data_IF_533249969527
#
_entry.id   IF_533249969527
#
_cell.length_a   1.000
_cell.length_b   1.000
_cell.length_c   1.000
_cell.angle_alpha   90.00
_cell.angle_beta   90.00
_cell.angle_gamma   90.00
#
_symmetry.space_group_name_H-M   'P 1'
#
loop_
_entity.id
_entity.type
_entity.pdbx_description
1 polymer ?
#
# COMPACT_ATOMS: atom_id res chain seq x y z
N UNK A 1 39.87 -5.49 66.10
CA UNK A 1 40.70 -5.02 64.43
C UNK A 1 39.94 -5.54 63.65
N UNK A 2 38.99 -4.56 63.27
CA UNK A 2 37.86 -4.83 62.32
C UNK A 2 38.30 -3.70 60.68
N UNK A 3 38.86 -4.19 60.08
CA UNK A 3 38.89 -4.17 58.75
C UNK A 3 37.73 -3.59 57.87
N UNK A 4 36.94 -2.91 57.74
CA UNK A 4 36.12 -2.23 56.59
C UNK A 4 36.89 -2.55 55.21
N UNK A 5 36.11 -2.68 54.57
CA UNK A 5 36.21 -3.23 53.04
C UNK A 5 35.56 -2.13 52.30
N UNK A 6 36.25 -1.30 51.66
CA UNK A 6 35.53 0.11 51.02
C UNK A 6 35.34 -1.11 49.34
N UNK A 7 34.06 -0.43 48.93
CA UNK A 7 33.56 -0.68 48.09
C UNK A 7 34.26 0.26 46.54
N UNK A 8 34.32 -0.21 45.43
CA UNK A 8 34.39 0.65 44.29
C UNK A 8 33.01 1.46 44.11
N UNK A 9 33.39 2.73 43.67
CA UNK A 9 32.77 4.10 43.40
C UNK A 9 32.08 3.44 42.03
N UNK A 10 30.67 4.11 41.73
CA UNK A 10 30.11 3.93 40.66
C UNK A 10 30.48 4.92 39.56
N UNK A 11 31.48 4.65 38.18
CA UNK A 11 32.23 4.97 37.28
C UNK A 11 30.96 6.19 36.74
N UNK A 12 31.06 7.18 36.91
CA UNK A 12 30.29 8.24 36.38
C UNK A 12 30.22 7.91 34.49
N UNK A 13 28.87 7.41 34.29
CA UNK A 13 29.03 7.44 32.40
C UNK A 13 28.29 8.46 31.66
N UNK A 14 29.36 8.72 30.40
CA UNK A 14 29.09 10.20 29.68
C UNK A 14 28.23 10.20 29.36
N UNK A 15 27.11 11.14 30.06
CA UNK A 15 26.19 12.26 28.73
C UNK A 15 26.62 12.14 27.53
N UNK A 16 26.22 10.98 27.02
CA UNK A 16 26.20 11.39 25.48
C UNK A 16 24.84 12.51 25.19
N UNK A 17 25.37 14.12 24.61
CA UNK A 17 24.89 14.77 24.36
C UNK A 17 24.01 14.60 23.03
N UNK A 18 22.61 14.23 23.10
CA UNK A 18 21.83 14.24 22.07
C UNK A 18 21.61 15.45 21.80
N UNK A 19 21.80 15.81 20.32
CA UNK A 19 21.85 17.01 19.91
C UNK A 19 20.54 16.97 19.63
N UNK A 20 19.36 18.23 19.87
CA UNK A 20 18.03 18.13 19.54
C UNK A 20 18.09 19.15 18.26
N UNK A 21 18.11 17.69 17.15
CA UNK A 21 17.90 18.20 16.08
C UNK A 21 15.78 18.79 16.12
N UNK A 22 16.31 19.77 15.22
CA UNK A 22 14.98 20.52 15.07
C UNK A 22 13.52 19.52 15.42
N UNK A 23 12.27 19.89 15.78
CA UNK A 23 11.07 18.69 15.95
C UNK A 23 10.43 18.80 14.67
N UNK A 24 10.74 20.25 14.22
CA UNK A 24 9.86 20.10 12.75
C UNK A 24 9.89 19.09 11.40
N UNK A 25 11.25 19.16 11.22
CA UNK A 25 11.62 18.54 10.14
C UNK A 25 11.86 16.85 9.78
N UNK A 26 11.44 16.11 11.28
CA UNK A 26 10.89 14.84 11.66
C UNK A 26 9.61 14.65 11.76
N UNK A 27 8.76 15.25 11.77
CA UNK A 27 7.36 15.22 11.58
C UNK A 27 6.66 15.46 9.96
N UNK A 28 7.48 16.00 8.98
CA UNK A 28 7.29 15.69 7.87
C UNK A 28 7.91 14.79 7.24
N UNK A 29 9.04 14.31 7.36
CA UNK A 29 9.60 12.97 7.04
C UNK A 29 8.94 11.84 7.43
N UNK A 30 7.98 11.81 8.01
CA UNK A 30 6.98 10.61 8.81
C UNK A 30 5.51 11.04 8.26
N UNK A 31 5.33 11.88 7.74
CA UNK A 31 4.03 12.32 7.02
C UNK A 31 4.48 11.69 5.15
N UNK A 32 5.32 12.41 4.83
CA UNK A 32 5.48 11.73 3.60
C UNK A 32 5.54 10.47 3.62
N UNK A 33 6.80 9.10 4.65
CA UNK A 33 6.90 8.06 3.85
C UNK A 33 5.18 7.28 4.16
N UNK A 34 4.43 8.03 5.30
CA UNK A 34 3.24 7.17 5.46
C UNK A 34 2.00 7.79 4.38
N UNK A 35 2.42 8.92 3.24
CA UNK A 35 1.79 9.35 2.58
C UNK A 35 2.36 8.00 0.92
N UNK A 36 3.50 8.15 0.81
CA UNK A 36 3.86 7.19 -0.26
C UNK A 36 3.10 5.69 0.42
N UNK A 37 3.19 5.41 1.18
CA UNK A 37 2.27 3.86 1.32
C UNK A 37 0.82 4.08 1.27
N UNK A 38 0.50 4.74 0.84
CA UNK A 38 -1.07 5.11 0.92
C UNK A 38 -1.07 5.25 -0.70
N UNK A 39 0.04 6.51 -1.14
CA UNK A 39 -0.18 6.41 -2.69
C UNK A 39 0.66 5.31 -3.51
N UNK A 40 -0.54 4.29 -3.82
CA UNK A 40 0.53 3.58 -4.87
C UNK A 40 -0.09 3.32 -5.79
N UNK A 41 -0.36 1.74 -6.78
CA UNK A 41 -1.04 1.52 -7.74
C UNK A 41 -2.76 1.44 -7.54
N UNK A 42 -3.03 1.94 -6.34
CA UNK A 42 -4.70 2.26 -6.34
C UNK A 42 -5.38 3.37 -6.79
N UNK A 43 -4.01 4.81 -6.92
CA UNK A 43 -3.98 5.85 -7.63
C UNK A 43 -4.65 5.64 -8.96
N UNK A 44 -4.41 4.79 -10.12
CA UNK A 44 -4.56 4.54 -11.07
C UNK A 44 -5.83 4.23 -11.37
N UNK A 45 -6.35 3.65 -10.38
CA UNK A 45 -8.18 2.84 -10.60
C UNK A 45 -8.86 3.62 -10.11
N UNK A 46 -8.75 4.68 -9.03
CA UNK A 46 -9.91 5.81 -8.16
C UNK A 46 -10.82 6.40 -9.32
N UNK A 47 -10.31 6.70 -10.69
CA UNK A 47 -11.62 7.10 -11.10
C UNK A 47 -12.58 5.79 -11.61
N UNK A 48 -12.38 4.92 -12.31
CA UNK A 48 -13.03 3.53 -12.17
C UNK A 48 -13.39 3.10 -11.23
N UNK A 49 -12.97 3.26 -10.00
CA UNK A 49 -13.77 2.91 -8.54
C UNK A 49 -15.38 3.94 -8.47
N UNK A 50 -14.65 5.27 -8.75
CA UNK A 50 -15.88 6.34 -9.24
C UNK A 50 -16.99 5.84 -9.94
N UNK A 51 -16.99 5.46 -11.05
CA UNK A 51 -17.92 4.69 -11.78
C UNK A 51 -18.76 3.43 -11.28
N UNK A 52 -17.84 2.59 -10.39
CA UNK A 52 -18.29 0.98 -9.70
C UNK A 52 -19.38 1.48 -8.53
N UNK A 53 -18.89 2.96 -7.86
CA UNK A 53 -19.93 3.35 -6.55
C UNK A 53 -21.08 4.07 -7.23
N UNK A 54 -21.61 4.11 -8.80
CA UNK A 54 -22.29 4.98 -8.93
C UNK A 54 -22.16 6.41 -9.50
N UNK A 55 -21.14 6.79 -9.79
CA UNK A 55 -20.95 8.13 -9.87
C UNK A 55 -20.06 9.14 -8.91
N UNK A 56 -19.77 10.04 -9.11
CA UNK A 56 -19.11 11.32 -8.21
C UNK A 56 -19.51 11.42 -6.59
N UNK A 57 -20.79 11.46 -6.56
CA UNK A 57 -21.59 12.14 -5.49
C UNK A 57 -21.55 11.15 -4.07
N UNK A 58 -21.58 9.96 -4.96
CA UNK A 58 -21.53 8.33 -3.65
C UNK A 58 -20.13 7.53 -3.15
N UNK A 59 -19.50 8.00 -4.18
CA UNK A 59 -17.89 7.50 -4.32
C UNK A 59 -17.50 8.51 -3.20
N UNK A 60 -17.86 9.49 -3.14
CA UNK A 60 -17.28 10.83 -2.46
C UNK A 60 -17.67 10.83 -1.24
N UNK A 61 -19.12 10.21 -0.79
CA UNK A 61 -19.54 10.32 0.53
C UNK A 61 -18.75 8.98 0.96
N UNK A 62 -18.60 7.18 0.53
CA UNK A 62 -18.09 6.38 0.83
C UNK A 62 -16.10 7.04 1.20
N UNK A 63 -15.62 7.54 0.72
CA UNK A 63 -14.57 8.14 0.88
C UNK A 63 -14.08 8.63 2.02
N UNK A 64 -15.40 9.60 2.35
CA UNK A 64 -15.22 10.63 3.54
C UNK A 64 -15.90 9.68 4.98
N UNK A 65 -16.68 8.58 4.48
CA UNK A 65 -17.07 7.94 5.78
C UNK A 65 -16.04 6.62 5.71
N UNK A 66 -15.22 6.38 5.11
CA UNK A 66 -14.08 5.43 5.08
C UNK A 66 -12.96 6.18 5.65
N UNK A 67 -12.69 7.35 5.49
CA UNK A 67 -11.74 7.96 6.18
C UNK A 67 -11.53 8.35 7.67
N UNK A 68 -12.75 8.15 8.18
CA UNK A 68 -12.91 8.21 9.81
C UNK A 68 -12.73 6.60 10.36
N UNK A 69 -12.60 5.77 9.75
CA UNK A 69 -12.36 4.41 9.87
C UNK A 69 -10.48 4.04 9.11
N UNK A 70 -10.53 4.71 8.52
CA UNK A 70 -8.93 4.89 8.56
C UNK A 70 -8.22 5.64 9.31
N UNK A 71 -8.46 6.46 10.66
CA UNK A 71 -7.75 7.23 10.86
C UNK A 71 -7.93 6.62 12.12
N UNK A 72 -9.30 6.58 13.02
CA UNK A 72 -9.12 5.36 14.12
C UNK A 72 -8.56 4.45 13.58
N UNK A 73 -8.18 3.55 13.14
CA UNK A 73 -7.61 2.35 12.38
C UNK A 73 -6.13 2.56 12.55
N UNK A 74 -5.67 3.86 12.23
CA UNK A 74 -4.27 4.67 12.53
C UNK A 74 -3.65 4.87 13.81
N UNK A 75 -4.51 5.06 14.82
CA UNK A 75 -4.80 5.62 15.95
C UNK A 75 -4.60 4.31 16.90
N UNK A 76 -5.79 3.52 16.73
CA UNK A 76 -5.46 2.60 17.61
C UNK A 76 -4.37 1.69 17.32
N UNK A 77 -3.54 1.61 16.00
CA UNK A 77 -3.28 0.83 15.75
C UNK A 77 -1.26 1.01 16.36
N UNK A 78 -1.49 3.10 16.34
CA UNK A 78 -0.24 3.59 16.86
C UNK A 78 0.11 3.38 18.40
N UNK A 79 -1.37 3.26 19.03
CA UNK A 79 -1.66 3.25 20.34
C UNK A 79 -1.07 1.42 20.73
N UNK A 80 -1.37 0.66 20.24
CA UNK A 80 -1.63 -0.47 20.49
C UNK A 80 -0.05 -0.78 20.32
N UNK A 81 1.26 -0.19 19.46
CA UNK A 81 2.22 -0.45 19.20
C UNK A 81 2.86 -0.05 20.06
N UNK A 82 1.90 1.41 20.57
CA UNK A 82 3.13 1.84 21.97
C UNK A 82 2.86 0.95 23.23
N UNK A 83 1.78 0.39 23.38
CA UNK A 83 1.26 -0.17 24.74
C UNK A 83 2.45 -1.79 24.20
N UNK A 84 2.51 -2.55 23.21
CA UNK A 84 3.13 -3.50 22.84
C UNK A 84 4.51 -3.72 22.87
N UNK A 85 4.79 -2.16 22.49
CA UNK A 85 6.35 -2.01 22.22
C UNK A 85 7.29 -3.12 20.83
N UNK A 86 6.26 -3.12 20.40
CA UNK A 86 6.36 -4.64 18.88
C UNK A 86 6.76 -3.24 17.77
N UNK A 87 7.54 -3.88 17.16
CA UNK A 87 8.41 -3.15 15.61
C UNK A 87 7.72 -3.41 14.64
N UNK A 88 6.58 -4.91 14.60
CA UNK A 88 6.43 -5.03 13.59
C UNK A 88 4.51 -5.12 13.64
N UNK A 89 3.87 -5.27 12.58
CA UNK A 89 2.14 -5.16 12.76
C UNK A 89 1.78 -6.42 12.89
N UNK A 90 2.83 -8.08 12.63
CA UNK A 90 1.88 -8.63 13.09
C UNK A 90 2.96 -9.23 14.62
N UNK A 91 3.34 -8.74 15.13
CA UNK A 91 3.95 -8.61 16.53
C UNK A 91 3.17 -8.02 17.22
N UNK A 92 2.45 -6.78 17.02
CA UNK A 92 1.56 -6.26 17.41
C UNK A 92 0.23 -6.68 18.28
N UNK A 93 0.09 -7.16 16.90
CA UNK A 93 -1.66 -8.36 16.66
C UNK A 93 -1.19 -9.30 17.11
N UNK A 94 -0.41 -9.72 17.15
CA UNK A 94 0.02 -11.31 18.21
C UNK A 94 0.33 -10.69 19.68
N UNK A 95 0.67 -9.62 20.09
CA UNK A 95 0.72 -9.65 21.78
C UNK A 95 -0.71 -8.81 22.31
N UNK A 96 -1.87 -8.46 21.48
CA UNK A 96 -2.73 -7.90 21.52
C UNK A 96 -3.86 -8.77 21.59
N UNK A 97 -4.06 -9.69 20.22
CA UNK A 97 -5.03 -10.42 19.81
C UNK A 97 -4.61 -12.08 19.97
N UNK A 98 -3.31 -12.23 20.42
CA UNK A 98 -3.33 -13.66 20.69
C UNK A 98 -2.55 -14.32 19.45
N UNK A 99 -2.45 -15.66 19.88
CA UNK A 99 -1.02 -16.32 18.80
C UNK A 99 -1.83 -16.47 17.20
N UNK A 100 -3.13 -16.95 17.82
CA UNK A 100 -4.04 -17.58 16.62
C UNK A 100 -4.26 -16.52 15.69
N UNK A 101 -4.87 -15.15 16.51
CA UNK A 101 -5.30 -13.88 15.13
C UNK A 101 -3.39 -13.65 14.80
N UNK A 102 -2.76 -13.42 15.40
CA UNK A 102 -1.16 -13.31 15.02
C UNK A 102 -1.21 -13.97 13.71
N UNK A 103 -0.93 -15.38 13.81
CA UNK A 103 -0.90 -16.38 12.83
C UNK A 103 -1.56 -15.43 11.19
N UNK A 104 -3.24 -15.31 11.54
CA UNK A 104 -4.26 -15.13 10.74
C UNK A 104 -3.74 -14.00 9.75
N UNK A 105 -2.87 -12.74 10.41
CA UNK A 105 -2.19 -11.58 10.03
C UNK A 105 -1.26 -12.51 9.52
N UNK A 106 -0.65 -13.03 9.83
CA UNK A 106 0.93 -12.97 9.33
C UNK A 106 0.58 -13.33 7.73
N UNK A 107 -0.24 -14.36 7.50
CA UNK A 107 -1.22 -15.55 6.63
C UNK A 107 -1.62 -14.26 5.27
N UNK A 108 -2.21 -13.61 6.39
CA UNK A 108 -3.39 -12.31 5.27
C UNK A 108 -2.15 -11.03 4.86
N UNK A 109 -0.66 -10.63 5.59
CA UNK A 109 -0.27 -9.70 5.13
C UNK A 109 1.09 -10.79 4.12
N UNK A 110 0.92 -11.76 3.89
CA UNK A 110 1.91 -12.68 2.85
C UNK A 110 1.24 -12.34 1.55
N UNK A 111 -0.20 -12.64 1.76
CA UNK A 111 -0.84 -12.79 0.73
C UNK A 111 -1.16 -11.41 -0.03
N UNK A 112 -1.31 -10.44 0.66
CA UNK A 112 -1.74 -8.79 0.22
C UNK A 112 0.01 -8.41 -0.53
N UNK A 113 0.51 -8.73 0.50
CA UNK A 113 2.07 -8.21 -0.25
C UNK A 113 2.38 -9.04 -1.52
N UNK A 114 1.81 -10.13 -1.64
CA UNK A 114 1.79 -11.19 -3.01
C UNK A 114 1.15 -10.57 -4.44
N UNK A 115 -0.30 -10.33 -3.68
CA UNK A 115 -1.24 -9.51 -4.48
C UNK A 115 -0.83 -8.35 -5.08
N UNK A 116 -0.46 -7.63 -4.32
CA UNK A 116 0.08 -6.52 -4.22
C UNK A 116 1.43 -6.32 -5.43
N UNK A 117 2.63 -7.66 -5.51
CA UNK A 117 3.55 -7.24 -6.55
C UNK A 117 2.97 -7.67 -7.69
N UNK A 118 2.13 -8.74 -7.91
CA UNK A 118 0.95 -8.51 -8.95
C UNK A 118 0.64 -7.66 -9.38
N UNK A 119 -0.37 -6.87 -9.11
CA UNK A 119 -0.65 -5.36 -9.68
C UNK A 119 0.16 -4.56 -9.87
N UNK A 120 1.63 -4.54 -9.02
CA UNK A 120 2.93 -3.71 -9.62
C UNK A 120 3.03 -4.22 -10.97
N UNK A 121 3.20 -5.28 -11.45
CA UNK A 121 3.87 -5.79 -12.15
C UNK A 121 2.50 -5.56 -13.64
N UNK A 122 1.50 -5.90 -13.41
CA UNK A 122 0.50 -5.63 -14.12
C UNK A 122 0.48 -4.27 -14.48
N UNK A 123 0.20 -2.78 -13.76
CA UNK A 123 0.63 -1.54 -13.94
C UNK A 123 1.81 -1.28 -14.98
N UNK A 124 2.88 -1.81 -14.25
CA UNK A 124 4.40 -1.75 -15.29
C UNK A 124 3.73 -2.21 -17.02
N UNK A 125 3.28 -3.02 -16.71
CA UNK A 125 3.30 -3.87 -18.27
C UNK A 125 2.20 -3.23 -18.86
N UNK A 126 1.47 -2.52 -18.34
CA UNK A 126 0.28 -1.74 -18.99
C UNK A 126 0.85 -0.33 -19.36
N UNK A 127 1.79 0.12 -18.79
CA UNK A 127 2.69 1.34 -18.86
C UNK A 127 3.49 1.08 -20.58
N UNK A 128 4.27 -0.16 -20.14
CA UNK A 128 5.38 -0.16 -21.40
C UNK A 128 4.16 -0.67 -22.61
N UNK A 129 3.25 -1.55 -22.26
CA UNK A 129 2.41 -1.51 -23.58
C UNK A 129 2.13 -0.27 -24.08
N UNK A 130 1.38 0.89 -23.33
CA UNK A 130 1.40 1.99 -23.91
C UNK A 130 2.67 2.96 -24.34
N UNK A 131 3.48 3.18 -23.93
CA UNK A 131 5.00 3.61 -24.47
C UNK A 131 5.32 2.72 -25.81
N UNK A 132 5.19 1.41 -25.78
CA UNK A 132 5.73 0.80 -26.94
C UNK A 132 4.62 1.42 -28.25
N UNK A 133 3.39 1.59 -27.68
CA UNK A 133 2.64 2.21 -29.34
C UNK A 133 3.17 3.45 -29.55
N UNK A 134 3.08 4.01 -28.34
CA UNK A 134 3.60 5.85 -28.98
C UNK A 134 5.15 5.66 -29.36
N UNK A 135 6.00 4.72 -29.60
CA UNK A 135 7.22 4.48 -30.17
C UNK A 135 7.28 4.17 -31.63
N UNK A 136 5.91 3.24 -31.52
CA UNK A 136 5.80 2.58 -32.82
C UNK A 136 4.56 2.76 -33.19
N UNK A 137 3.70 3.88 -33.85
CA UNK A 137 2.68 4.15 -34.00
C UNK A 137 2.18 3.22 -35.82
N UNK A 138 1.50 2.75 -35.65
CA UNK A 138 0.84 1.46 -36.61
C UNK A 138 1.05 2.15 -37.88
N UNK A 139 2.33 1.66 -38.73
CA UNK A 139 2.37 2.44 -40.20
C UNK A 139 1.32 2.52 -40.86
N UNK A 140 0.33 3.06 -41.01
CA UNK A 140 -0.12 3.74 -41.79
C UNK A 140 -0.04 4.27 -43.79
N UNK A 141 1.81 3.81 -43.49
CA UNK A 141 2.37 4.44 -45.36
C UNK A 141 2.60 3.54 -45.91
N UNK A 142 2.29 1.99 -45.27
CA UNK A 142 2.48 0.95 -46.02
C UNK A 142 0.96 -0.33 -45.70
N UNK A 143 0.05 0.09 -47.27
CA UNK A 143 -1.23 -0.99 -46.51
C UNK A 143 -1.06 -2.33 -46.29
N UNK A 144 -0.28 -2.59 -45.64
CA UNK A 144 -0.55 -4.18 -45.08
C UNK A 144 -0.12 -3.97 -43.32
N UNK A 145 -1.29 -5.19 -42.61
CA UNK A 145 -1.03 -4.89 -41.78
C UNK A 145 0.38 -5.26 -40.73
N UNK A 146 0.99 -4.43 -40.80
CA UNK A 146 2.34 -5.52 -40.46
C UNK A 146 2.18 -6.07 -39.11
N UNK A 147 2.13 -6.87 -38.36
CA UNK A 147 2.13 -7.59 -37.15
C UNK A 147 3.38 -7.04 -36.34
N UNK A 148 3.11 -6.36 -34.83
CA UNK A 148 4.09 -5.43 -34.36
C UNK A 148 5.29 -7.08 -34.04
N UNK A 149 6.61 -6.14 -34.09
CA UNK A 149 7.84 -7.02 -33.91
C UNK A 149 7.66 -7.81 -32.84
N UNK A 150 8.02 -8.65 -32.19
CA UNK A 150 7.83 -9.80 -30.95
C UNK A 150 8.20 -9.02 -29.75
N UNK A 151 9.82 -8.37 -29.85
CA UNK A 151 10.14 -7.63 -28.79
C UNK A 151 9.41 -6.32 -28.24
N UNK A 152 8.60 -5.93 -29.06
CA UNK A 152 7.42 -5.03 -28.64
C UNK A 152 6.02 -5.45 -28.05
N UNK A 153 5.67 -7.17 -28.06
CA UNK A 153 4.59 -7.70 -27.10
C UNK A 153 5.40 -7.60 -25.92
N UNK A 154 3.91 -6.89 -25.06
CA UNK A 154 4.05 -6.47 -23.59
C UNK A 154 4.21 -7.75 -22.69
N UNK A 155 4.52 -8.91 -23.16
CA UNK A 155 4.70 -10.19 -22.36
C UNK A 155 6.41 -10.13 -22.40
N UNK A 156 7.04 -9.66 -23.61
CA UNK A 156 8.51 -10.16 -23.61
C UNK A 156 8.94 -8.72 -23.00
N UNK A 157 8.32 -7.79 -23.54
CA UNK A 157 9.30 -6.26 -22.69
C UNK A 157 8.90 -6.63 -21.42
N UNK A 158 7.99 -6.66 -20.36
CA UNK A 158 7.51 -6.82 -18.96
C UNK A 158 9.02 -7.94 -18.32
N UNK A 159 8.70 -9.19 -19.13
CA UNK A 159 9.92 -9.95 -18.80
C UNK A 159 11.07 -9.68 -18.91
N UNK A 160 11.67 -9.24 -20.32
CA UNK A 160 13.21 -8.21 -20.10
C UNK A 160 12.97 -7.42 -18.71
N UNK A 161 12.13 -6.31 -18.41
CA UNK A 161 12.55 -5.64 -17.53
C UNK A 161 12.53 -6.06 -16.25
N UNK A 162 11.84 -7.09 -15.94
CA UNK A 162 11.71 -7.85 -14.34
C UNK A 162 12.98 -8.60 -14.73
N UNK A 163 13.66 -9.24 -15.50
CA UNK A 163 14.88 -9.59 -15.24
C UNK A 163 16.05 -8.87 -15.20
N UNK A 164 16.25 -7.97 -15.73
CA UNK A 164 17.50 -7.30 -16.19
C UNK A 164 16.78 -5.98 -15.18
N UNK A 165 16.51 -5.39 -14.59
CA UNK A 165 16.02 -4.71 -13.84
C UNK A 165 15.78 -4.53 -12.24
N UNK A 166 14.35 -5.01 -12.49
CA UNK A 166 13.59 -5.35 -10.97
C UNK A 166 14.10 -6.93 -10.56
N UNK A 167 14.72 -7.70 -10.77
CA UNK A 167 15.68 -8.69 -10.21
C UNK A 167 16.88 -7.91 -9.45
N UNK A 168 17.61 -7.50 -10.33
CA UNK A 168 19.11 -7.04 -9.25
C UNK A 168 18.80 -6.12 -8.57
N UNK A 169 17.54 -5.20 -8.31
CA UNK A 169 17.31 -4.19 -7.49
C UNK A 169 16.26 -4.69 -6.36
N UNK A 170 16.05 -5.93 -6.39
CA UNK A 170 15.17 -7.35 -5.45
C UNK A 170 16.30 -8.16 -4.86
N UNK A 171 17.24 -8.55 -4.97
CA UNK A 171 17.97 -9.29 -4.26
C UNK A 171 18.85 -8.71 -3.05
N UNK A 172 19.73 -7.71 -3.61
CA UNK A 172 20.05 -6.76 -2.00
C UNK A 172 19.41 -7.44 -0.71
N UNK A 173 20.03 -7.46 0.30
CA UNK A 173 19.98 -7.30 1.74
C UNK A 173 19.01 -5.93 2.30
N UNK A 174 19.73 -4.91 1.72
CA UNK A 174 18.83 -3.78 2.50
C UNK A 174 18.85 -3.09 1.22
N UNK A 175 17.83 -2.09 1.03
CA UNK A 175 17.32 -1.09 -0.04
C UNK A 175 17.61 0.39 0.18
N UNK A 176 19.02 0.57 0.03
CA UNK A 176 19.35 2.40 0.09
C UNK A 176 18.56 3.58 -0.17
N UNK A 177 18.18 3.03 -1.32
CA UNK A 177 17.32 3.85 -2.13
C UNK A 177 15.70 4.76 -1.57
N UNK A 178 15.29 3.80 -0.97
CA UNK A 178 14.04 3.87 -0.56
C UNK A 178 13.58 5.22 -0.19
N UNK A 179 14.06 6.24 0.75
CA UNK A 179 14.11 7.27 0.75
C UNK A 179 13.60 8.36 -1.06
N UNK A 180 14.71 7.78 -1.42
CA UNK A 180 14.49 8.48 -2.68
C UNK A 180 13.28 8.29 -3.85
N UNK A 181 13.00 6.78 -3.40
CA UNK A 181 11.67 6.43 -4.32
C UNK A 181 10.47 7.07 -3.55
N UNK A 182 10.22 7.35 -2.22
CA UNK A 182 9.57 7.82 -1.45
C UNK A 182 9.29 9.07 -1.90
N UNK A 183 10.16 10.12 -2.17
CA UNK A 183 9.80 11.23 -2.83
C UNK A 183 9.41 11.19 -4.23
N UNK A 184 10.04 10.15 -4.81
CA UNK A 184 9.45 9.87 -6.40
C UNK A 184 7.97 9.54 -6.34
N UNK A 185 7.83 8.79 -5.97
CA UNK A 185 6.36 8.27 -6.00
C UNK A 185 4.98 9.28 -5.39
N UNK A 186 6.04 10.05 -4.30
CA UNK A 186 4.75 11.25 -4.14
C UNK A 186 4.81 12.25 -4.93
N UNK A 187 6.03 12.89 -5.94
CA UNK A 187 5.71 14.00 -6.79
C UNK A 187 5.19 13.17 -8.12
N UNK A 188 5.36 11.84 -8.30
CA UNK A 188 4.71 10.44 -9.60
C UNK A 188 2.91 11.10 -9.19
N UNK A 189 2.51 10.83 -8.04
CA UNK A 189 1.02 11.02 -7.50
C UNK A 189 0.73 12.24 -8.38
N UNK A 190 1.41 13.45 -7.56
CA UNK A 190 1.13 14.63 -7.29
C UNK A 190 0.80 15.46 -9.04
N UNK A 191 2.27 14.94 -9.74
CA UNK A 191 1.61 15.16 -11.48
C UNK A 191 0.62 14.55 -11.97
N UNK A 192 0.64 13.28 -11.30
CA UNK A 192 -0.95 12.38 -12.08
C UNK A 192 -2.32 13.35 -12.27
N UNK A 193 -2.24 13.75 -10.50
CA UNK A 193 -3.46 14.01 -9.98
C UNK A 193 -3.23 15.51 -11.38
N UNK A 194 -2.21 16.32 -11.06
CA UNK A 194 -2.55 17.55 -12.24
C UNK A 194 -2.62 17.53 -13.35
N UNK A 195 -2.47 16.23 -14.10
CA UNK A 195 -2.13 16.22 -15.41
C UNK A 195 -3.92 16.17 -15.70
N UNK A 196 -4.88 14.77 -14.55
CA UNK A 196 -5.79 14.40 -14.98
C UNK A 196 -6.76 15.94 -14.90
N UNK A 197 -6.11 16.78 -13.55
CA UNK A 197 -7.25 17.51 -13.27
C UNK A 197 -7.28 18.65 -14.94
N UNK A 198 -5.97 18.97 -15.42
CA UNK A 198 -5.36 19.59 -16.77
C UNK A 198 -6.41 19.12 -17.57
N UNK A 199 -6.08 18.05 -17.87
CA UNK A 199 -6.81 17.55 -18.96
C UNK A 199 -8.14 17.49 -19.01
N UNK A 200 -8.76 17.44 -17.65
CA UNK A 200 -10.58 17.78 -17.84
C UNK A 200 -10.44 18.61 -18.38
N UNK A 201 -9.80 20.01 -18.33
CA UNK A 201 -10.30 21.40 -18.71
C UNK A 201 -9.78 21.63 -19.90
N UNK A 202 -9.21 21.00 -20.08
CA UNK A 202 -8.25 21.24 -22.48
C UNK A 202 -9.33 20.37 -23.21
N UNK A 203 -10.20 19.50 -22.62
CA UNK A 203 -11.11 18.44 -23.17
C UNK A 203 -12.51 19.10 -23.19
N UNK A 204 -12.92 20.26 -22.64
CA UNK A 204 -14.48 20.96 -22.34
C UNK A 204 -15.02 21.01 -22.48
N UNK A 205 -15.31 20.03 -23.64
CA UNK A 205 -16.77 19.98 -24.99
C UNK A 205 -17.31 18.80 -24.65
N UNK A 206 -16.49 17.53 -24.44
CA UNK A 206 -17.66 15.80 -24.68
C UNK A 206 -17.25 15.81 -23.35
N UNK A 207 -18.58 15.52 -22.82
CA UNK A 207 -18.97 14.83 -22.02
C UNK A 207 -19.15 15.11 -20.40
N UNK A 208 -20.34 16.33 -19.88
CA UNK A 208 -20.34 16.41 -18.57
C UNK A 208 -21.21 15.30 -17.84
N UNK A 209 -20.65 13.93 -17.61
CA UNK A 209 -21.25 13.51 -17.15
C UNK A 209 -21.66 13.35 -15.59
N UNK A 210 -22.78 14.15 -15.05
CA UNK A 210 -23.56 14.05 -13.85
C UNK A 210 -24.49 12.84 -13.63
N UNK A 211 -23.92 11.65 -13.03
CA UNK A 211 -24.70 10.50 -13.10
C UNK A 211 -25.21 11.25 -11.73
N UNK A 212 -26.52 10.89 -11.01
CA UNK A 212 -27.09 10.48 -10.19
C UNK A 212 -27.51 8.99 -10.23
N UNK A 213 -26.66 7.89 -10.14
CA UNK A 213 -26.44 6.47 -9.78
C UNK A 213 -26.34 5.86 -8.54
N UNK A 214 -27.37 5.31 -7.46
CA UNK A 214 -26.86 4.63 -6.68
C UNK A 214 -26.75 3.53 -6.92
N UNK A 215 -25.68 2.61 -7.32
CA UNK A 215 -25.03 1.75 -7.59
C UNK A 215 -24.24 0.84 -5.86
N UNK A 216 -25.98 -0.68 -5.94
CA UNK A 216 -25.35 -1.37 -4.70
C UNK A 216 -23.94 -1.53 -4.30
N UNK A 217 -22.80 -1.49 -5.68
CA UNK A 217 -21.64 -2.04 -5.48
C UNK A 217 -20.97 -0.91 -4.37
N UNK A 218 -20.98 -0.94 -3.46
CA UNK A 218 -19.96 -0.72 -2.97
C UNK A 218 -18.23 -1.03 -3.15
N UNK A 219 -17.95 -0.54 -4.15
CA UNK A 219 -16.32 -1.03 -4.24
C UNK A 219 -15.64 -0.41 -3.12
N UNK A 220 -14.48 -1.63 -2.96
CA UNK A 220 -13.75 -0.83 -1.54
C UNK A 220 -13.00 0.00 -2.13
N UNK A 221 -13.37 1.52 -1.82
CA UNK A 221 -12.30 2.82 -2.10
C UNK A 221 -11.70 2.74 -1.34
N UNK A 222 -10.27 1.57 -0.95
CA UNK A 222 -9.72 1.95 -0.10
C UNK A 222 -8.21 2.46 -0.21
N UNK A 223 -8.15 3.50 0.68
CA UNK A 223 -6.76 3.90 0.82
C UNK A 223 -6.03 2.94 1.89
N UNK A 224 -5.09 2.50 1.22
CA UNK A 224 -4.82 1.06 1.86
C UNK A 224 -3.00 1.83 2.59
N UNK A 225 -2.63 2.11 4.01
CA UNK A 225 -1.28 2.61 4.56
C UNK A 225 -1.57 1.59 5.92
N UNK A 226 -2.16 1.44 6.61
CA UNK A 226 -2.28 0.70 7.99
C UNK A 226 -0.95 -0.22 8.17
N UNK A 227 -0.27 -1.32 7.06
CA UNK A 227 0.02 -2.15 7.11
C UNK A 227 1.92 -1.58 7.35
N UNK A 228 1.85 -0.80 6.96
CA UNK A 228 3.00 0.52 6.97
C UNK A 228 3.33 1.10 8.40
N UNK A 229 2.09 1.18 8.83
CA UNK A 229 1.50 1.84 10.36
C UNK A 229 2.87 1.93 11.67
N UNK A 230 3.04 0.56 11.86
CA UNK A 230 3.46 0.38 13.06
C UNK A 230 5.16 0.30 12.56
N UNK A 231 5.71 -0.17 11.38
CA UNK A 231 6.68 0.09 11.11
C UNK A 231 7.08 1.70 11.18
N UNK A 232 6.08 2.58 10.69
CA UNK A 232 6.74 3.93 10.69
C UNK A 232 6.47 4.71 12.20
N UNK A 233 5.85 4.00 12.64
CA UNK A 233 6.01 4.44 13.99
C UNK A 233 6.70 4.14 14.86
N UNK A 234 7.47 3.09 15.12
CA UNK A 234 8.69 2.26 15.30
C UNK A 234 9.77 3.44 14.75
N UNK A 235 9.83 3.56 13.88
CA UNK A 235 11.17 3.98 13.59
C UNK A 235 11.05 5.89 13.95
N UNK A 236 9.89 6.67 14.30
CA UNK A 236 9.42 7.88 15.10
C UNK A 236 10.53 8.02 15.79
N UNK A 237 11.32 9.21 16.05
CA UNK A 237 11.79 10.07 17.16
C UNK A 237 10.98 10.16 18.35
N UNK A 238 10.34 10.73 18.41
CA UNK A 238 9.17 11.07 18.87
C UNK A 238 8.04 10.43 18.85
N UNK A 239 8.07 9.28 19.54
CA UNK A 239 6.69 8.33 19.36
C UNK A 239 5.67 8.61 20.70
N UNK A 240 5.09 9.68 20.73
CA UNK A 240 4.23 10.69 21.24
C UNK A 240 2.75 9.99 20.50
N UNK A 241 1.90 9.34 21.21
CA UNK A 241 0.74 9.28 20.76
C UNK A 241 -0.04 10.15 20.22
N UNK A 242 -0.21 11.78 20.76
CA UNK A 242 -1.13 13.11 20.15
C UNK A 242 -0.05 13.38 18.56
N UNK A 243 0.94 13.29 18.83
CA UNK A 243 2.14 13.36 17.55
C UNK A 243 1.82 12.15 16.54
N UNK A 244 1.47 11.20 17.17
CA UNK A 244 1.13 10.20 15.92
C UNK A 244 -0.27 10.12 14.98
N UNK A 245 -1.15 10.41 16.21
CA UNK A 245 -2.24 11.00 15.48
C UNK A 245 -2.13 11.81 14.55
N UNK A 246 -1.57 13.37 15.11
CA UNK A 246 -1.37 14.35 14.13
C UNK A 246 -0.75 14.33 12.55
N UNK A 247 0.42 13.37 12.53
CA UNK A 247 1.13 12.71 11.76
C UNK A 247 -0.22 11.50 10.63
N UNK A 248 -0.77 11.16 11.49
CA UNK A 248 -2.25 10.36 10.73
C UNK A 248 -2.97 11.12 9.88
N UNK A 249 -3.26 11.84 10.97
CA UNK A 249 -4.37 12.92 10.23
C UNK A 249 -3.89 13.78 9.18
N UNK A 250 -2.75 14.38 9.01
CA UNK A 250 -2.02 15.07 7.89
C UNK A 250 -2.37 14.15 6.98
N UNK A 251 -1.58 13.12 7.31
CA UNK A 251 -1.30 12.44 6.12
C UNK A 251 -2.56 11.85 5.08
N UNK A 252 -3.08 11.19 6.03
CA UNK A 252 -4.82 10.88 5.39
C UNK A 252 -5.60 11.71 4.38
N UNK A 253 -5.50 13.29 5.04
CA UNK A 253 -6.17 14.30 4.35
C UNK A 253 -5.40 14.63 3.35
N UNK A 254 -4.34 14.65 2.90
CA UNK A 254 -3.48 14.73 1.81
C UNK A 254 -3.59 13.63 1.17
N UNK A 255 -3.66 12.53 1.35
CA UNK A 255 -4.16 11.43 0.69
C UNK A 255 -5.37 11.69 0.01
N UNK A 256 -6.79 11.79 0.79
CA UNK A 256 -7.60 12.33 0.49
C UNK A 256 -8.15 12.69 -0.60
N UNK A 257 -7.08 14.50 -0.64
CA UNK A 257 -7.23 15.33 -1.38
C UNK A 257 -7.01 15.00 -2.96
N UNK A 258 -5.56 13.90 -3.14
CA UNK A 258 -5.26 13.97 -3.93
C UNK A 258 -6.37 12.49 -4.79
N UNK A 259 -6.78 11.25 -4.36
CA UNK A 259 -7.46 10.71 -4.41
C UNK A 259 -8.84 11.11 -5.13
N UNK A 260 -9.48 12.06 -4.45
CA UNK A 260 -10.49 12.67 -4.57
C UNK A 260 -10.37 13.16 -5.89
N UNK A 261 -9.50 14.23 -6.01
CA UNK A 261 -9.25 14.80 -7.58
C UNK A 261 -8.98 14.06 -8.45
N UNK A 262 -8.30 12.97 -8.56
CA UNK A 262 -7.96 12.12 -9.60
C UNK A 262 -9.09 11.29 -9.66
N UNK A 263 -9.91 10.87 -8.81
CA UNK A 263 -11.20 9.97 -8.80
C UNK A 263 -12.19 10.76 -10.01
N UNK A 264 -12.50 11.90 -9.08
CA UNK A 264 -13.29 13.05 -9.19
C UNK A 264 -13.21 13.38 -11.10
N UNK A 265 -11.67 14.02 -11.28
CA UNK A 265 -11.97 14.55 -13.00
C UNK A 265 -11.62 13.45 -13.17
N UNK A 266 -10.73 11.95 -13.56
CA UNK A 266 -10.52 11.12 -14.44
C UNK A 266 -12.10 10.68 -14.75
N UNK A 267 -12.99 10.66 -13.77
CA UNK A 267 -14.25 10.30 -13.91
C UNK A 267 -15.30 10.61 -14.62
N UNK A 268 -14.77 12.36 -14.81
CA UNK A 268 -15.74 12.95 -15.24
C UNK A 268 -15.42 13.47 -16.66
N UNK A 269 -13.93 12.80 -16.94
CA UNK A 269 -13.44 13.10 -18.34
C UNK A 269 -13.79 11.61 -18.83
N UNK A 270 -13.89 10.28 -18.34
CA UNK A 270 -14.49 9.26 -19.02
C UNK A 270 -15.75 8.55 -18.70
N UNK A 271 -16.03 9.10 -17.76
CA UNK A 271 -17.61 8.23 -17.18
C UNK A 271 -17.50 6.74 -16.66
N UNK A 272 -18.59 6.30 -17.36
CA UNK A 272 -18.32 4.88 -17.07
C UNK A 272 -17.21 4.22 -17.95
N UNK A 273 -17.20 4.27 -18.99
CA UNK A 273 -15.47 3.86 -20.15
C UNK A 273 -14.60 4.21 -19.51
N UNK A 274 -14.07 4.65 -17.92
CA UNK A 274 -12.93 4.76 -17.98
C UNK A 274 -12.54 3.24 -17.76
N UNK A 275 -11.33 3.19 -17.69
CA UNK A 275 -10.64 2.20 -18.03
C UNK A 275 -10.04 1.61 -16.24
N UNK A 276 -9.85 0.15 -16.09
CA UNK A 276 -9.30 0.12 -14.84
C UNK A 276 -8.21 0.99 -13.95
N UNK A 277 -7.02 0.68 -15.33
CA UNK A 277 -5.80 2.26 -15.12
C UNK A 277 -6.32 2.88 -16.15
N UNK A 278 -6.48 4.19 -15.25
CA UNK A 278 -6.92 5.80 -15.81
C UNK A 278 -5.53 6.13 -16.91
N UNK A 279 -4.87 5.76 -16.77
CA UNK A 279 -3.59 6.01 -17.71
C UNK A 279 -3.68 5.61 -19.37
N UNK A 280 -4.43 4.32 -19.34
CA UNK A 280 -4.82 3.46 -20.34
C UNK A 280 -5.83 4.02 -21.18
N UNK A 281 -7.14 4.85 -20.69
CA UNK A 281 -7.82 5.91 -21.01
C UNK A 281 -7.39 6.58 -22.02
N UNK A 282 -5.76 7.36 -21.95
CA UNK A 282 -5.59 8.37 -22.36
C UNK A 282 -4.78 7.91 -23.60
N UNK A 283 -4.83 8.91 -24.79
CA UNK A 283 -4.00 8.44 -26.00
C UNK A 283 -2.85 8.18 -25.72
N UNK A 284 -1.96 7.18 -26.55
CA UNK A 284 -0.58 6.76 -26.29
C UNK A 284 0.85 7.89 -26.89
N UNK A 285 0.01 9.12 -27.95
CA UNK A 285 0.70 9.98 -28.49
C UNK A 285 1.01 10.89 -27.68
N UNK A 286 -0.03 11.49 -26.35
CA UNK A 286 0.54 12.61 -25.83
C UNK A 286 1.08 12.96 -24.52
N UNK A 287 2.53 13.84 -24.65
CA UNK A 287 3.55 13.97 -24.23
C UNK A 287 3.78 14.15 -22.98
N UNK A 288 2.40 14.86 -22.40
CA UNK A 288 2.28 15.10 -20.87
C UNK A 288 1.92 13.66 -20.40
N UNK A 289 0.70 12.92 -20.94
CA UNK A 289 0.74 12.04 -20.10
C UNK A 289 1.93 10.68 -20.63
N UNK A 290 2.55 10.53 -21.43
CA UNK A 290 3.57 10.10 -21.28
C UNK A 290 4.84 10.00 -20.18
N UNK A 291 5.06 11.38 -19.98
CA UNK A 291 5.53 12.04 -18.59
C UNK A 291 4.88 11.17 -17.82
N UNK A 292 3.95 11.39 -17.19
CA UNK A 292 3.13 10.58 -16.56
C UNK A 292 3.63 8.76 -15.79
N UNK A 293 3.08 9.01 -17.39
CA UNK A 293 4.06 6.98 -17.24
C UNK A 293 5.01 6.51 -16.91
N UNK A 294 5.85 7.47 -17.64
CA UNK A 294 7.01 7.35 -17.48
C UNK A 294 7.40 7.48 -15.72
N UNK A 295 7.05 8.66 -15.09
CA UNK A 295 7.29 8.58 -13.85
C UNK A 295 6.71 7.64 -12.75
N UNK A 296 5.16 7.63 -13.01
CA UNK A 296 4.83 6.12 -12.48
C UNK A 296 5.20 4.95 -12.47
N UNK A 297 5.45 4.56 -13.90
CA UNK A 297 6.57 3.51 -13.81
C UNK A 297 7.81 3.19 -13.34
N UNK A 298 8.35 4.10 -13.23
CA UNK A 298 9.88 4.38 -12.60
C UNK A 298 9.15 4.25 -10.86
N UNK A 299 8.29 5.25 -10.44
CA UNK A 299 7.92 4.79 -9.09
C UNK A 299 7.96 3.60 -8.34
N UNK A 300 6.45 2.49 -9.93
CA UNK A 300 6.28 1.44 -9.42
C UNK A 300 7.48 -0.06 -9.31
N UNK A 301 8.26 0.57 -10.25
CA UNK A 301 9.94 -0.11 -10.36
C UNK A 301 10.29 -0.34 -9.24
N UNK A 302 10.54 0.68 -8.81
CA UNK A 302 11.57 0.93 -7.49
C UNK A 302 10.74 0.71 -5.63
N UNK A 303 8.98 0.33 -6.32
CA UNK A 303 8.49 0.04 -4.99
C UNK A 303 8.60 -1.73 -4.80
N UNK A 304 8.57 -2.54 -6.31
CA UNK A 304 8.40 -3.97 -6.26
C UNK A 304 9.25 -4.06 -5.31
N UNK A 305 10.68 -3.92 -5.53
CA UNK A 305 11.63 -4.52 -4.64
C UNK A 305 11.30 -4.34 -3.24
N UNK A 306 10.88 -3.52 -2.77
CA UNK A 306 10.45 -2.75 -1.25
C UNK A 306 9.59 -4.40 -0.90
N UNK A 307 8.54 -4.08 -1.53
CA UNK A 307 7.17 -5.18 -1.37
C UNK A 307 7.76 -6.42 -0.89
N UNK A 308 8.81 -7.11 -2.30
CA UNK A 308 9.46 -8.28 -2.03
C UNK A 308 10.25 -8.40 -0.84
N UNK A 309 10.81 -7.64 -0.86
CA UNK A 309 12.17 -7.14 0.55
C UNK A 309 10.89 -7.54 2.45
N UNK A 310 9.89 -6.98 2.27
CA UNK A 310 8.97 -7.37 3.25
C UNK A 310 8.27 -8.67 2.97
N UNK A 311 7.69 -9.52 1.82
CA UNK A 311 7.43 -10.26 2.00
C UNK A 311 8.40 -11.29 2.36
N UNK A 312 9.81 -11.64 2.02
CA UNK A 312 10.62 -12.34 2.38
C UNK A 312 11.19 -12.41 3.64
N UNK A 313 11.03 -10.79 4.67
CA UNK A 313 11.04 -11.15 6.00
C UNK A 313 9.74 -11.79 6.52
N UNK A 314 8.87 -11.61 6.23
CA UNK A 314 7.45 -12.24 6.92
C UNK A 314 7.48 -13.74 6.57
N UNK A 315 7.97 -14.43 5.28
CA UNK A 315 7.75 -16.07 5.21
C UNK A 315 9.20 -16.56 6.06
N UNK A 316 10.39 -15.31 6.15
CA UNK A 316 11.53 -16.17 7.11
C UNK A 316 10.48 -16.07 8.30
N UNK A 317 10.08 -15.23 9.21
CA UNK A 317 9.12 -15.39 10.35
C UNK A 317 8.31 -16.49 10.68
N UNK A 318 7.25 -16.56 9.62
CA UNK A 318 6.95 -17.95 9.46
C UNK A 318 7.26 -19.44 9.56
N UNK A 319 8.18 -19.32 8.69
CA UNK A 319 9.58 -20.56 8.57
C UNK A 319 10.53 -20.93 9.52
N UNK A 320 10.90 -19.90 10.59
CA UNK A 320 11.85 -19.70 11.45
C UNK A 320 10.71 -20.12 12.60
N UNK A 321 10.23 -21.34 12.76
CA UNK A 321 9.33 -21.20 14.41
C UNK A 321 11.01 -21.78 14.85
N UNK A 322 10.50 -21.13 16.30
CA UNK A 322 11.81 -21.25 17.72
C UNK A 322 12.39 -22.29 17.85
N UNK A 323 13.45 -22.88 16.60
CA UNK A 323 14.11 -23.65 16.96
C UNK A 323 14.95 -23.41 18.17
N UNK A 324 14.57 -23.67 19.34
CA UNK A 324 15.81 -23.11 20.68
C UNK A 324 16.96 -24.79 20.28
N UNK A 325 18.33 -23.45 19.58
CA UNK A 325 19.58 -24.23 19.20
C UNK A 325 19.83 -23.98 18.00
N UNK A 326 19.29 -23.18 17.20
CA UNK A 326 19.56 -22.93 15.29
C UNK A 326 21.12 -22.36 15.64
N UNK A 327 21.96 -23.47 15.77
CA UNK A 327 23.43 -23.17 14.52
C UNK A 327 22.95 -22.04 14.07
N UNK A 328 24.01 -20.23 13.80
CA UNK A 328 24.05 -19.75 12.88
C UNK A 328 23.98 -20.37 11.13
N UNK A 329 23.24 -19.98 10.48
CA UNK A 329 23.07 -20.84 9.18
C UNK A 329 24.76 -19.92 8.54
N UNK A 330 25.32 -20.77 7.81
CA UNK A 330 26.73 -19.99 7.05
C UNK A 330 25.52 -18.88 6.31
N UNK A 331 26.76 -18.20 6.02
CA UNK A 331 26.41 -16.61 4.83
C UNK A 331 25.80 -17.00 3.60
N UNK A 332 27.12 -17.99 3.17
CA UNK A 332 26.21 -18.79 1.61
C UNK A 332 25.01 -19.17 2.04
N UNK A 333 24.24 -20.29 2.74
CA UNK A 333 23.12 -20.67 2.51
C UNK A 333 22.09 -19.55 2.79
N UNK A 334 22.28 -18.27 3.70
CA UNK A 334 21.34 -17.52 3.77
C UNK A 334 21.26 -16.22 2.65
N UNK A 335 22.33 -16.16 1.82
CA UNK A 335 22.52 -15.44 0.49
C UNK A 335 21.01 -16.66 -0.87
N UNK A 336 21.64 -18.32 -0.45
CA UNK A 336 21.29 -19.11 -1.60
C UNK A 336 19.25 -18.40 -1.26
N UNK A 337 19.34 -19.01 0.22
CA UNK A 337 17.39 -19.09 0.23
C UNK A 337 17.03 -17.15 0.16
N UNK A 338 17.76 -16.42 0.58
CA UNK A 338 17.18 -15.10 -0.45
C UNK A 338 17.35 -14.95 -1.75
N UNK A 339 17.98 -15.32 -2.82
CA UNK A 339 18.38 -15.53 -3.74
C UNK A 339 16.67 -16.33 -4.48
N UNK A 340 16.75 -17.75 -3.62
CA UNK A 340 15.78 -18.61 -4.52
C UNK A 340 14.03 -17.73 -4.07
N UNK A 341 14.29 -17.40 -2.93
CA UNK A 341 12.83 -17.14 -2.94
C UNK A 341 12.48 -15.57 -3.56
N UNK A 342 13.42 -14.81 -3.70
CA UNK A 342 13.26 -13.72 -4.50
C UNK A 342 12.99 -13.95 -5.81
N UNK A 343 13.69 -15.46 -6.36
CA UNK A 343 13.37 -15.63 -7.95
C UNK A 343 12.06 -16.40 -7.96
N UNK A 344 11.44 -17.24 -6.93
CA UNK A 344 10.40 -18.13 -6.75
C UNK A 344 9.17 -16.94 -6.86
N UNK A 345 9.60 -15.90 -5.83
CA UNK A 345 8.03 -14.88 -5.37
C UNK A 345 7.63 -14.37 -7.12
N UNK A 346 9.36 -13.87 -7.70
CA UNK A 346 9.09 -12.65 -9.26
C UNK A 346 8.66 -13.84 -9.88
N UNK A 347 8.81 -15.03 -10.21
CA UNK A 347 8.36 -16.09 -11.09
C UNK A 347 6.88 -16.13 -11.04
N UNK A 348 6.66 -16.08 -9.76
CA UNK A 348 5.33 -16.57 -9.55
C UNK A 348 3.74 -15.38 -9.46
N UNK A 349 4.70 -14.26 -9.29
CA UNK A 349 3.87 -12.90 -9.51
C UNK A 349 3.91 -12.79 -10.87
N UNK A 350 4.88 -12.65 -11.47
CA UNK A 350 5.14 -12.42 -12.97
C UNK A 350 3.94 -13.00 -13.85
N UNK A 351 3.52 -14.80 -13.38
CA UNK A 351 3.49 -16.00 -14.03
C UNK A 351 2.07 -15.21 -14.27
N UNK A 352 1.41 -14.67 -12.72
CA UNK A 352 -0.16 -14.69 -12.34
C UNK A 352 -0.04 -13.15 -13.26
N UNK A 353 0.58 -11.84 -13.08
CA UNK A 353 0.72 -11.06 -13.98
C UNK A 353 0.23 -10.84 -15.57
N UNK A 354 0.92 -11.79 -16.14
CA UNK A 354 0.80 -11.64 -17.54
C UNK A 354 -0.35 -12.84 -17.64
N UNK A 355 -1.34 -13.38 -16.87
CA UNK A 355 -2.48 -14.07 -17.23
C UNK A 355 -3.65 -13.26 -16.62
N UNK A 356 -3.66 -12.25 -16.01
CA UNK A 356 -4.41 -11.51 -15.46
C UNK A 356 -5.09 -10.18 -16.48
N UNK A 357 -5.91 -10.35 -17.17
CA UNK A 357 -6.23 -9.31 -18.24
C UNK A 357 -6.96 -8.05 -17.44
N UNK A 358 -7.02 -7.64 -16.52
CA UNK A 358 -7.36 -6.95 -16.06
C UNK A 358 -7.27 -6.55 -14.74
N UNK A 359 -6.22 -5.73 -14.16
CA UNK A 359 -5.73 -4.96 -12.62
C UNK A 359 -7.09 -4.99 -11.65
N UNK A 360 -8.15 -4.12 -12.23
CA UNK A 360 -9.31 -4.18 -11.74
C UNK A 360 -9.96 -5.45 -10.50
N UNK A 361 -9.76 -6.46 -11.45
CA UNK A 361 -9.61 -7.76 -10.77
C UNK A 361 -9.12 -7.70 -9.15
N UNK A 362 -7.71 -7.72 -9.76
CA UNK A 362 -6.54 -8.14 -8.82
C UNK A 362 -6.67 -6.91 -7.97
N UNK A 363 -6.96 -5.28 -7.76
CA UNK A 363 -7.74 -4.50 -7.07
C UNK A 363 -8.36 -4.87 -5.92
N UNK A 364 -9.96 -5.31 -6.37
CA UNK A 364 -10.73 -5.76 -5.65
C UNK A 364 -10.64 -6.86 -4.92
N UNK A 365 -9.50 -8.12 -5.17
CA UNK A 365 -8.97 -9.12 -4.50
C UNK A 365 -7.99 -8.33 -3.07
N UNK A 366 -7.02 -7.16 -3.55
CA UNK A 366 -6.37 -6.42 -2.44
C UNK A 366 -7.29 -6.01 -1.86
N UNK A 367 -8.69 -5.48 -2.10
CA UNK A 367 -9.12 -4.00 -1.22
C UNK A 367 -9.88 -5.29 -0.17
N UNK A 368 -10.35 -6.60 -0.59
CA UNK A 368 -11.14 -7.38 0.10
C UNK A 368 -9.86 -7.94 1.43
N UNK A 369 -8.72 -8.04 1.50
CA UNK A 369 -7.92 -8.50 1.91
C UNK A 369 -7.30 -7.42 3.20
N UNK A 370 -7.61 -6.34 2.46
CA UNK A 370 -6.72 -4.96 3.27
C UNK A 370 -8.02 -4.46 4.26
N UNK A 371 -9.12 -5.00 3.79
CA UNK A 371 -10.19 -4.86 4.83
C UNK A 371 -9.68 -5.71 6.48
N UNK A 372 -8.61 -6.66 6.16
CA UNK A 372 -8.51 -7.20 7.69
C UNK A 372 -7.39 -6.32 8.25
N UNK A 373 -6.56 -5.62 7.70
CA UNK A 373 -5.77 -4.29 8.40
C UNK A 373 -6.26 -3.35 8.56
N UNK A 374 -7.20 -2.72 8.07
CA UNK A 374 -8.17 -1.14 8.35
C UNK A 374 -9.23 -1.49 9.08
N UNK A 375 -9.98 -2.76 9.36
CA UNK A 375 -11.02 -2.36 9.79
C UNK A 375 -10.66 -4.22 11.13
N UNK A 376 -10.57 -5.10 10.56
CA UNK A 376 -10.94 -6.05 11.34
C UNK A 376 -9.70 -6.20 12.87
N UNK A 377 -8.15 -6.13 12.07
CA UNK A 377 -7.32 -6.19 13.45
C UNK A 377 -7.28 -5.14 14.53
N UNK A 378 -7.44 -3.87 13.80
CA UNK A 378 -7.91 -2.65 14.79
C UNK A 378 -8.60 -2.67 15.45
N UNK A 379 -9.79 -3.02 15.01
CA UNK A 379 -11.65 -3.33 15.65
C UNK A 379 -11.27 -4.43 16.61
N UNK A 380 -10.68 -5.80 16.54
CA UNK A 380 -10.24 -6.47 17.77
C UNK A 380 -9.38 -5.77 18.97
N UNK A 381 -8.49 -5.04 18.16
CA UNK A 381 -6.89 -4.46 19.43
C UNK A 381 -7.70 -3.39 19.84
N UNK A 382 -8.75 -2.87 19.74
CA UNK A 382 -9.87 -2.12 20.28
C UNK A 382 -10.43 -2.43 22.24
N UNK A 383 -10.77 -3.94 21.40
CA UNK A 383 -11.57 -4.69 22.58
C UNK A 383 -10.24 -5.39 23.91
N UNK A 384 -9.06 -5.50 23.62
CA UNK A 384 -8.45 -5.89 24.59
C UNK A 384 -7.42 -4.79 24.99
N UNK A 385 -7.30 -3.02 24.60
CA UNK A 385 -6.63 -2.31 25.26
C UNK A 385 -7.71 -2.01 26.26
N UNK A 386 -9.17 -2.49 26.16
CA UNK A 386 -10.05 -2.63 27.70
C UNK A 386 -9.40 -2.92 29.17
N UNK A 387 -8.30 -4.11 28.67
CA UNK A 387 -7.96 -4.91 30.29
C UNK A 387 -6.59 -3.97 30.94
N UNK A 388 -5.97 -2.82 30.43
CA UNK A 388 -5.57 -1.95 31.58
C UNK A 388 -5.86 -0.74 32.14
N UNK A 389 -5.26 -0.87 33.45
CA UNK A 389 -5.76 -0.62 34.96
C UNK A 389 -6.66 1.10 34.68
N UNK A 390 -6.05 2.07 33.74
CA UNK A 390 -6.73 3.10 33.67
C UNK A 390 -7.90 3.27 32.91
N UNK A 391 -8.71 2.57 33.54
CA UNK A 391 -10.06 2.76 32.57
C UNK A 391 -10.93 3.94 32.62
N UNK A 392 -11.16 4.45 31.53
CA UNK A 392 -12.06 5.44 31.27
C UNK A 392 -13.37 5.12 31.41
N UNK A 393 -14.50 6.12 31.79
CA UNK A 393 -15.56 5.99 32.68
C UNK A 393 -16.99 4.92 31.81
N UNK A 394 -17.14 4.30 32.38
CA UNK A 394 -18.62 3.07 31.71
C UNK A 394 -18.38 3.43 29.85
N UNK A 395 -19.50 4.96 30.08
CA UNK A 395 -19.69 5.36 28.90
C UNK A 395 -18.62 5.03 27.61
N UNK A 396 -17.77 5.87 27.98
CA UNK A 396 -16.15 5.48 27.06
C UNK A 396 -16.13 4.18 26.58
N UNK A 397 -16.09 3.38 27.69
CA UNK A 397 -15.65 2.10 27.64
C UNK A 397 -16.57 1.18 26.48
N UNK A 398 -17.96 1.38 26.91
CA UNK A 398 -19.01 1.07 25.54
C UNK A 398 -19.12 1.49 24.46
N UNK A 399 -18.31 2.63 23.93
CA UNK A 399 -18.38 3.73 23.16
C UNK A 399 -17.28 3.00 22.04
N UNK A 400 -16.28 2.46 22.92
CA UNK A 400 -14.50 1.88 22.27
C UNK A 400 -15.34 0.88 21.75
N UNK A 401 -15.71 -0.64 22.59
CA UNK A 401 -16.50 -1.58 22.33
C UNK A 401 -17.42 -1.46 20.63
N UNK A 402 -18.36 -0.50 20.68
CA UNK A 402 -19.33 -0.26 20.22
C UNK A 402 -18.73 0.08 18.96
N UNK A 403 -17.77 0.93 18.55
CA UNK A 403 -16.34 1.21 17.50
C UNK A 403 -16.09 0.03 17.36
N UNK A 404 -15.21 -0.90 17.54
CA UNK A 404 -14.33 -1.73 17.44
C UNK A 404 -15.62 -3.59 16.72
N UNK A 405 -16.71 -3.26 17.44
CA UNK A 405 -17.57 -4.57 16.68
C UNK A 405 -18.26 -3.63 15.39
N UNK A 406 -18.64 -2.06 15.82
CA UNK A 406 -18.66 -1.57 14.02
C UNK A 406 -17.78 -1.80 13.16
N UNK A 407 -16.04 -1.77 13.30
CA UNK A 407 -15.30 -1.60 12.59
C UNK A 407 -15.14 -3.23 12.03
N UNK A 408 -15.22 -4.27 13.06
CA UNK A 408 -15.34 -5.08 12.27
C UNK A 408 -16.23 -5.94 11.62
N UNK A 409 -17.57 -5.58 11.87
CA UNK A 409 -18.60 -6.11 11.21
C UNK A 409 -18.39 -5.25 9.66
N UNK A 410 -18.02 -3.87 9.54
CA UNK A 410 -17.75 -3.44 8.12
C UNK A 410 -16.74 -4.00 7.63
N UNK A 411 -15.85 -4.28 8.14
CA UNK A 411 -14.66 -5.11 7.56
C UNK A 411 -14.51 -6.77 6.94
N UNK A 412 -15.49 -7.35 7.68
CA UNK A 412 -16.07 -8.42 7.17
C UNK A 412 -17.12 -8.48 6.36
N UNK A 413 -18.12 -7.17 6.41
CA UNK A 413 -18.81 -7.03 5.01
C UNK A 413 -18.13 -6.64 3.66
N UNK A 414 -17.15 -5.86 3.70
CA UNK A 414 -16.35 -5.87 2.53
C UNK A 414 -15.08 -6.51 1.96
N UNK A 415 -14.81 -7.49 2.91
CA UNK A 415 -14.41 -8.36 2.79
C UNK A 415 -15.24 -9.68 1.99
N UNK A 416 -16.06 -9.98 2.38
CA UNK A 416 -17.73 -10.96 1.86
C UNK A 416 -17.84 -10.22 0.13
N UNK A 417 -17.83 -8.72 0.11
CA UNK A 417 -18.34 -8.05 -1.18
C UNK A 417 -17.49 -8.45 -2.32
N UNK A 418 -16.19 -8.63 -1.40
CA UNK A 418 -14.97 -8.45 -2.32
C UNK A 418 -14.75 -10.17 -2.60
N UNK A 419 -14.55 -11.02 -2.53
CA UNK A 419 -14.94 -12.26 -1.93
C UNK A 419 -15.75 -13.35 -3.14
N UNK A 420 -16.98 -12.39 -3.12
CA UNK A 420 -18.26 -12.85 -3.60
C UNK A 420 -18.33 -12.34 -5.43
N UNK A 421 -17.68 -11.07 -5.64
CA UNK A 421 -17.32 -10.25 -6.84
C UNK A 421 -16.47 -11.28 -7.01
N UNK A 422 -15.15 -11.19 -6.59
CA UNK A 422 -13.94 -12.33 -7.05
C UNK A 422 -14.63 -13.43 -8.07
N UNK A 423 -15.77 -13.98 -6.90
CA UNK A 423 -16.06 -15.91 -7.65
C UNK A 423 -16.97 -15.01 -8.60
N UNK A 424 -17.74 -14.18 -8.67
CA UNK A 424 -18.66 -13.71 -9.97
C UNK A 424 -17.97 -13.15 -11.01
N UNK A 425 -16.56 -12.93 -11.13
CA UNK A 425 -15.61 -12.88 -11.98
C UNK A 425 -15.30 -13.80 -12.50
N UNK A 426 -14.71 -14.83 -11.61
CA UNK A 426 -14.59 -16.60 -12.35
C UNK A 426 -15.34 -16.99 -13.01
N UNK A 427 -16.80 -16.91 -12.81
CA UNK A 427 -18.04 -17.68 -12.77
C UNK A 427 -18.29 -17.58 -14.54
N UNK A 428 -17.93 -15.96 -14.99
CA UNK A 428 -18.09 -15.06 -15.91
C UNK A 428 -17.30 -15.31 -17.06
#
# INVERSE_FOLDING_TARGET
MERRRRGPAPAAGGGRLRRALPRRALSAGAVFILLKSALGAGLLSFPWAFGRAGGAVPALLVELGSLVFLVSGLAVLGYAAALSAQPTYQGVVRAVCGAAVGKLCEVCFLLNLFMISVALLRVVGDQLEKLCDSLYPNGTLSGAPQLPPWYVDQRFTLSALCVLVIFPLSVPREIGFQKYSSILGTLAACYLTVVIVLKYYLQAESLRCWGWGLSPALSPLVLQCHEACVAIYSSMRNQSFSHWVTVSVLSMLICLLIYSLTGLYGYLTFGKAVASDVLMSYPGNDPIVIVARLLFGVSIVTIYPIVVLLGRSVVKDLWAAPKRGAVAASEAHERWSRVALTVTWMAATLGIALFVPDIGKVIELIGGISAFFIFIFPGMAISEVRSTPAAPSCLRRAALIAWGVLSVLGGAFVCGQSAALAVLGLLR
#
